data_IF_626197818384
#
_entry.id   IF_626197818384
#
_cell.length_a   1.000
_cell.length_b   1.000
_cell.length_c   1.000
_cell.angle_alpha   90.00
_cell.angle_beta   90.00
_cell.angle_gamma   90.00
#
_symmetry.space_group_name_H-M   'P 1'
#
loop_
_entity.id
_entity.type
_entity.pdbx_description
1 polymer ?
#
# COMPACT_ATOMS: atom_id res chain seq x y z
N UNK A 1 23.38 -15.84 -2.24
CA UNK A 1 21.82 -15.65 -1.40
C UNK A 1 21.28 -16.24 -1.11
N UNK A 2 20.70 -17.31 -1.79
CA UNK A 2 19.97 -18.20 -1.05
C UNK A 2 20.88 -19.10 0.15
N UNK A 3 21.74 -19.09 0.43
CA UNK A 3 22.67 -19.49 1.76
C UNK A 3 22.63 -18.95 3.30
N UNK A 4 22.18 -17.73 2.85
CA UNK A 4 22.25 -16.74 3.86
C UNK A 4 21.05 -16.16 4.20
N UNK A 5 19.71 -16.51 3.46
CA UNK A 5 18.42 -15.40 3.60
C UNK A 5 18.60 -13.98 3.37
N UNK A 6 19.81 -13.71 2.86
CA UNK A 6 20.48 -11.95 2.38
C UNK A 6 19.54 -11.55 1.41
N UNK A 7 18.34 -10.97 1.38
CA UNK A 7 17.75 -10.62 0.18
C UNK A 7 18.17 -9.06 -0.01
N UNK A 8 19.67 -9.41 -0.38
CA UNK A 8 20.28 -8.03 -1.24
C UNK A 8 19.70 -7.74 -2.64
N UNK A 9 19.46 -6.15 -2.66
CA UNK A 9 18.32 -5.67 -4.14
C UNK A 9 19.34 -6.24 -5.08
N UNK A 10 19.58 -6.77 -5.59
CA UNK A 10 20.40 -7.90 -6.83
C UNK A 10 19.64 -7.24 -7.86
N UNK A 11 18.40 -7.47 -8.20
CA UNK A 11 17.87 -6.78 -8.88
C UNK A 11 17.79 -5.28 -9.65
N UNK A 12 17.67 -4.49 -8.54
CA UNK A 12 18.35 -3.34 -8.84
C UNK A 12 19.32 -2.09 -9.40
N UNK A 13 20.43 -3.25 -8.91
CA UNK A 13 21.82 -2.38 -9.19
C UNK A 13 21.94 -2.28 -10.49
N UNK A 14 21.73 -2.67 -11.70
CA UNK A 14 21.26 -2.26 -13.08
C UNK A 14 20.58 -1.17 -13.08
N UNK A 15 19.44 -0.89 -12.54
CA UNK A 15 18.62 0.52 -12.44
C UNK A 15 17.25 0.10 -12.49
N UNK A 16 16.67 0.63 -11.83
CA UNK A 16 15.15 0.44 -11.58
C UNK A 16 14.84 1.96 -13.24
N UNK A 17 13.47 1.09 -13.64
CA UNK A 17 13.90 2.65 -15.11
C UNK A 17 13.07 3.52 -13.91
N UNK A 18 13.90 4.54 -14.07
CA UNK A 18 13.63 5.85 -13.48
C UNK A 18 12.12 6.53 -14.42
N UNK A 19 12.82 6.07 -15.67
CA UNK A 19 10.93 6.16 -16.82
C UNK A 19 10.13 5.39 -15.88
N UNK A 20 9.61 4.10 -14.92
CA UNK A 20 8.89 3.47 -15.06
C UNK A 20 8.04 4.02 -13.50
N UNK A 21 9.29 4.89 -12.85
CA UNK A 21 8.95 5.74 -11.50
C UNK A 21 7.89 6.81 -12.00
N UNK A 22 9.03 7.97 -12.73
CA UNK A 22 8.37 8.98 -13.38
C UNK A 22 6.88 8.54 -14.18
N UNK A 23 6.59 7.41 -14.95
CA UNK A 23 5.31 7.51 -15.88
C UNK A 23 4.44 6.76 -14.90
N UNK A 24 4.61 6.51 -13.67
CA UNK A 24 3.12 5.93 -12.26
C UNK A 24 3.32 7.12 -11.36
N UNK A 25 4.38 8.06 -11.89
CA UNK A 25 3.54 9.53 -11.25
C UNK A 25 2.95 10.52 -12.32
N UNK A 26 3.86 10.71 -12.97
CA UNK A 26 3.03 11.35 -14.38
C UNK A 26 1.12 11.13 -14.80
N UNK A 27 1.30 9.54 -14.36
CA UNK A 27 -0.04 9.52 -14.87
C UNK A 27 -1.17 9.26 -13.77
N UNK A 28 -0.49 9.74 -12.24
CA UNK A 28 -1.31 9.99 -11.30
C UNK A 28 -1.89 8.30 -10.74
N UNK A 29 -0.97 7.01 -11.29
CA UNK A 29 -1.62 5.82 -10.86
C UNK A 29 -1.94 5.75 -9.50
N UNK A 30 -2.90 5.13 -8.72
CA UNK A 30 -3.11 5.08 -7.73
C UNK A 30 -2.28 3.59 -7.50
N UNK A 31 -1.30 3.23 -6.65
CA UNK A 31 -0.79 1.89 -6.51
C UNK A 31 -1.09 0.95 -5.90
N UNK A 32 -2.46 1.16 -5.54
CA UNK A 32 -3.12 0.19 -4.63
C UNK A 32 -4.10 -0.88 -5.36
N UNK A 33 -3.93 -0.34 -6.89
CA UNK A 33 -4.24 -0.91 -7.87
C UNK A 33 -3.40 -2.08 -8.38
N UNK A 34 -2.61 -2.10 -8.04
CA UNK A 34 -1.43 -3.42 -7.90
C UNK A 34 -2.00 -4.65 -7.20
N UNK A 35 -2.33 -4.57 -6.49
CA UNK A 35 -3.60 -5.43 -5.60
C UNK A 35 -4.48 -5.88 -6.69
N UNK A 36 -4.88 -7.90 -6.35
CA UNK A 36 -5.60 -8.32 -7.52
C UNK A 36 -5.93 -8.07 -8.61
N UNK A 37 -4.65 -7.54 -9.21
CA UNK A 37 -4.76 -7.37 -10.99
C UNK A 37 -5.02 -8.43 -11.92
N UNK A 38 -6.65 -7.92 -12.23
CA UNK A 38 -6.91 -8.96 -13.42
C UNK A 38 -7.43 -8.28 -14.84
N UNK A 39 -6.70 -9.02 -15.30
CA UNK A 39 -6.46 -8.37 -17.08
C UNK A 39 -6.87 -9.86 -18.24
N UNK A 40 -7.32 -8.85 -19.46
CA UNK A 40 -8.03 -9.79 -20.20
C UNK A 40 -6.55 -10.14 -21.40
N UNK A 41 -6.47 -10.86 -21.98
CA UNK A 41 -5.35 -11.78 -22.75
C UNK A 41 -4.88 -10.76 -23.79
N UNK A 42 -6.40 -9.68 -24.54
CA UNK A 42 -5.71 -9.01 -25.41
C UNK A 42 -5.12 -7.95 -24.29
N UNK A 43 -5.52 -7.24 -23.09
CA UNK A 43 -4.99 -6.43 -22.53
C UNK A 43 -3.59 -6.27 -22.34
N UNK A 44 -3.08 -7.18 -21.94
CA UNK A 44 -1.45 -7.22 -21.85
C UNK A 44 -0.54 -7.73 -22.79
N UNK A 45 -1.23 -7.86 -23.63
CA UNK A 45 -0.28 -7.04 -25.31
C UNK A 45 -0.52 -5.85 -25.68
N UNK A 46 -1.38 -5.05 -25.68
CA UNK A 46 -1.60 -4.24 -25.78
C UNK A 46 -0.23 -3.33 -25.47
N UNK A 47 0.24 -2.83 -26.85
CA UNK A 47 1.30 -1.94 -26.68
C UNK A 47 0.77 -0.81 -27.58
N UNK A 48 0.77 0.28 -26.95
CA UNK A 48 0.12 1.41 -27.92
C UNK A 48 1.34 2.67 -27.25
N UNK A 49 1.94 3.12 -28.34
CA UNK A 49 3.11 4.23 -28.07
C UNK A 49 2.90 5.16 -27.49
N UNK A 50 1.69 5.50 -27.89
CA UNK A 50 0.79 6.74 -27.91
C UNK A 50 0.38 7.05 -26.52
N UNK A 51 -0.14 5.73 -25.79
CA UNK A 51 -0.71 5.53 -24.64
C UNK A 51 0.22 4.73 -23.75
N UNK A 52 1.14 4.36 -23.16
CA UNK A 52 2.21 3.38 -22.46
C UNK A 52 0.92 2.87 -21.56
N UNK A 53 0.09 2.46 -20.84
CA UNK A 53 -0.46 1.31 -19.90
C UNK A 53 0.61 0.80 -18.78
N UNK A 54 0.25 1.22 -17.63
CA UNK A 54 1.29 0.99 -16.34
C UNK A 54 1.30 -0.76 -16.32
N UNK A 55 0.24 -1.41 -16.15
CA UNK A 55 0.05 -2.57 -15.83
C UNK A 55 0.89 -3.73 -17.31
N UNK A 56 0.53 -3.51 -18.26
CA UNK A 56 0.67 -4.04 -19.27
C UNK A 56 2.69 -3.82 -19.55
N UNK A 57 2.85 -2.43 -19.40
CA UNK A 57 4.46 -2.22 -19.01
C UNK A 57 5.02 -3.45 -17.81
N UNK A 58 4.57 -3.20 -16.84
CA UNK A 58 5.25 -3.42 -15.47
C UNK A 58 5.14 -5.52 -15.68
N UNK A 59 4.26 -5.50 -16.64
CA UNK A 59 4.22 -7.16 -16.86
C UNK A 59 5.56 -7.62 -17.62
N UNK A 60 5.32 -6.78 -19.47
CA UNK A 60 6.60 -6.61 -20.09
C UNK A 60 8.19 -6.61 -19.51
N UNK A 61 7.88 -5.69 -18.59
CA UNK A 61 9.42 -5.69 -17.98
C UNK A 61 9.88 -6.58 -16.35
N UNK A 62 8.25 -7.19 -16.15
CA UNK A 62 9.14 -8.50 -15.16
C UNK A 62 8.90 -7.95 -13.93
N UNK A 63 8.20 -6.82 -13.61
CA UNK A 63 7.72 -6.36 -12.49
C UNK A 63 6.43 -7.62 -11.69
N UNK A 64 5.69 -7.99 -13.16
CA UNK A 64 4.29 -8.34 -12.89
C UNK A 64 4.64 -9.88 -13.44
N UNK A 65 4.20 -10.81 -12.88
CA UNK A 65 3.90 -12.18 -13.14
C UNK A 65 2.26 -12.82 -13.73
N UNK A 66 2.18 -14.10 -14.22
CA UNK A 66 1.21 -14.44 -14.51
C UNK A 66 0.95 -15.53 -13.32
N UNK A 67 0.38 -15.27 -12.31
CA UNK A 67 0.14 -16.53 -10.98
C UNK A 67 -1.29 -17.54 -11.93
N UNK A 68 -2.20 -16.99 -11.87
CA UNK A 68 -3.26 -17.92 -12.48
C UNK A 68 -4.24 -17.27 -13.81
N UNK A 69 -5.03 -18.49 -14.24
CA UNK A 69 -5.36 -17.74 -15.73
C UNK A 69 -6.67 -19.12 -15.61
N UNK A 70 -7.90 -17.57 -15.70
CA UNK A 70 -9.31 -18.32 -15.63
C UNK A 70 -10.07 -18.37 -16.35
N UNK A 71 -10.27 -19.47 -16.93
CA UNK A 71 -11.11 -19.25 -18.35
C UNK A 71 -10.53 -19.44 -19.85
N UNK A 72 -8.99 -19.14 -19.91
CA UNK A 72 -8.31 -19.24 -20.38
C UNK A 72 -7.86 -17.23 -21.09
N UNK A 73 -9.04 -16.71 -20.52
CA UNK A 73 -9.09 -15.17 -21.21
C UNK A 73 -8.72 -14.33 -19.98
N UNK A 74 -9.33 -15.03 -18.91
CA UNK A 74 -8.79 -13.86 -17.50
C UNK A 74 -7.37 -14.02 -16.97
N UNK A 75 -6.29 -13.05 -16.82
CA UNK A 75 -5.07 -13.20 -16.68
C UNK A 75 -5.14 -12.54 -14.81
N UNK A 76 -4.52 -13.12 -14.05
CA UNK A 76 -4.47 -12.88 -12.06
C UNK A 76 -2.81 -12.78 -12.06
N UNK A 77 -2.45 -11.53 -12.37
CA UNK A 77 -1.41 -10.99 -12.69
C UNK A 77 -0.74 -10.83 -10.95
N UNK A 78 0.52 -10.70 -10.39
CA UNK A 78 1.04 -10.24 -9.37
C UNK A 78 2.52 -10.29 -9.21
N UNK A 79 3.34 -9.90 -8.18
CA UNK A 79 4.82 -9.60 -8.23
C UNK A 79 5.43 -11.42 -8.55
N UNK A 80 6.29 -11.70 -8.84
CA UNK A 80 7.07 -12.54 -9.63
C UNK A 80 7.89 -13.50 -7.85
N UNK A 81 8.03 -12.43 -6.79
CA UNK A 81 8.42 -12.90 -5.77
C UNK A 81 8.70 -11.77 -4.61
N UNK A 82 8.87 -12.06 -3.57
CA UNK A 82 9.15 -11.10 -2.42
C UNK A 82 9.95 -9.85 -2.86
N UNK A 83 11.27 -10.76 -3.41
CA UNK A 83 12.34 -9.78 -3.36
C UNK A 83 12.01 -8.52 -4.58
N UNK A 84 11.53 -8.75 -5.73
CA UNK A 84 10.99 -8.13 -6.75
C UNK A 84 10.00 -7.27 -6.17
N UNK A 85 8.89 -7.44 -5.53
CA UNK A 85 7.90 -6.57 -4.80
C UNK A 85 8.73 -5.80 -3.84
N UNK A 86 9.64 -6.24 -2.48
CA UNK A 86 10.01 -4.88 -1.83
C UNK A 86 10.72 -4.31 -2.15
N UNK A 87 11.61 -4.60 -3.18
CA UNK A 87 12.66 -3.64 -3.93
C UNK A 87 11.72 -2.64 -4.92
N UNK A 88 11.03 -2.75 -5.44
CA UNK A 88 9.85 -2.32 -6.42
C UNK A 88 9.45 -1.20 -5.63
N UNK A 89 8.35 -1.81 -4.46
CA UNK A 89 7.80 -0.65 -3.64
C UNK A 89 8.46 0.52 -2.97
N UNK A 90 9.96 -0.23 -2.32
CA UNK A 90 10.96 0.61 -1.59
C UNK A 90 11.35 1.92 -2.19
N UNK A 91 11.40 1.03 -4.24
CA UNK A 91 12.04 2.36 -5.03
C UNK A 91 10.69 3.79 -5.29
N UNK A 92 9.88 2.97 -5.22
CA UNK A 92 8.67 4.02 -5.12
C UNK A 92 8.18 4.95 -4.21
N UNK A 93 8.48 4.17 -3.11
CA UNK A 93 8.23 4.48 -1.72
C UNK A 93 9.47 6.09 -1.53
N UNK A 94 10.80 5.70 -1.78
CA UNK A 94 11.61 6.36 -1.80
C UNK A 94 11.42 8.19 -2.54
N UNK A 95 10.88 7.44 -3.60
CA UNK A 95 10.92 8.41 -5.17
C UNK A 95 9.35 9.31 -4.71
N UNK A 96 8.38 8.58 -4.31
CA UNK A 96 7.24 9.19 -3.58
C UNK A 96 7.31 10.37 -2.21
N UNK A 97 8.25 10.00 -1.71
CA UNK A 97 8.89 10.36 -0.90
C UNK A 97 9.31 11.34 -0.26
N UNK A 98 10.14 11.63 -1.69
CA UNK A 98 11.45 12.36 -1.76
C UNK A 98 12.76 11.71 -0.68
N UNK A 99 12.81 10.51 -0.68
CA UNK A 99 13.59 10.03 0.51
C UNK A 99 13.72 9.82 1.93
N UNK A 100 12.08 10.46 2.03
CA UNK A 100 11.42 10.00 3.39
C UNK A 100 11.44 9.12 3.89
N UNK A 101 11.06 7.84 3.16
CA UNK A 101 10.39 6.59 3.33
C UNK A 101 12.19 5.51 3.10
N UNK A 102 12.75 5.13 4.35
CA UNK A 102 13.99 4.42 3.89
C UNK A 102 13.43 3.04 4.89
N UNK A 103 14.88 2.45 4.84
CA UNK A 103 14.66 0.87 5.28
C UNK A 103 14.61 1.36 6.73
N UNK A 104 15.55 2.59 7.25
CA UNK A 104 15.11 2.38 8.82
C UNK A 104 14.05 3.36 9.67
N UNK A 105 13.29 3.76 8.78
CA UNK A 105 11.76 4.36 9.35
C UNK A 105 11.33 3.56 8.95
N UNK A 106 11.01 2.68 7.90
CA UNK A 106 9.84 1.32 7.62
C UNK A 106 10.52 0.34 9.04
N UNK A 107 11.32 0.14 9.51
CA UNK A 107 11.99 -0.87 10.40
C UNK A 107 11.23 -0.15 12.17
N UNK A 108 11.68 0.66 12.23
CA UNK A 108 10.68 1.70 13.16
C UNK A 108 9.52 1.29 13.03
N UNK A 109 8.56 1.99 11.87
CA UNK A 109 7.32 1.52 11.92
C UNK A 109 6.97 0.13 12.31
N UNK A 110 7.59 -0.75 12.11
CA UNK A 110 7.48 -2.39 12.16
C UNK A 110 7.08 -2.42 13.86
N UNK A 111 8.26 -1.67 14.16
CA UNK A 111 8.51 -1.92 15.63
C UNK A 111 7.73 -1.84 16.75
N UNK A 112 7.21 -0.30 16.33
CA UNK A 112 5.91 0.67 16.95
C UNK A 112 4.83 -0.44 16.89
N UNK A 113 4.30 -1.04 15.49
CA UNK A 113 3.50 -1.79 15.46
C UNK A 113 3.02 -3.04 16.39
N UNK A 114 4.06 -3.13 16.08
CA UNK A 114 4.42 -4.86 16.85
C UNK A 114 4.68 -4.65 18.55
N UNK A 115 5.09 -3.65 18.69
CA UNK A 115 4.99 -3.00 20.27
C UNK A 115 3.50 -2.33 20.79
N UNK A 116 2.69 -2.61 19.81
CA UNK A 116 1.52 -1.86 20.23
C UNK A 116 1.23 -0.07 20.50
N UNK A 117 2.57 0.42 20.00
CA UNK A 117 2.88 1.99 20.04
C UNK A 117 1.91 2.85 19.70
N UNK A 118 1.09 2.83 18.80
CA UNK A 118 0.30 3.44 18.34
C UNK A 118 0.32 4.65 18.01
N UNK A 119 0.24 5.46 19.27
CA UNK A 119 0.15 7.30 19.57
C UNK A 119 1.74 7.55 18.38
N UNK A 120 2.89 6.96 18.84
CA UNK A 120 4.14 7.00 18.45
C UNK A 120 3.99 6.14 17.01
N UNK A 121 3.30 5.25 16.79
CA UNK A 121 3.20 5.09 15.51
C UNK A 121 2.29 6.59 14.24
N UNK A 122 1.38 6.34 14.71
CA UNK A 122 0.78 8.00 14.07
C UNK A 122 1.70 9.02 14.20
N UNK A 123 2.28 9.40 14.61
CA UNK A 123 3.34 10.64 14.78
C UNK A 123 4.26 10.16 14.00
N UNK A 124 5.04 9.17 13.88
CA UNK A 124 5.75 9.29 12.87
C UNK A 124 4.97 8.99 11.18
N UNK A 125 3.78 8.48 11.33
CA UNK A 125 3.32 8.37 9.98
C UNK A 125 3.15 10.27 9.61
N UNK A 126 2.51 10.83 10.95
CA UNK A 126 2.14 12.30 10.23
C UNK A 126 3.26 13.15 9.91
N UNK A 127 4.54 13.03 10.46
CA UNK A 127 6.19 13.55 10.37
C UNK A 127 6.41 13.18 8.91
N UNK A 128 6.02 11.77 8.70
CA UNK A 128 6.06 11.59 7.15
C UNK A 128 5.59 12.65 5.77
N UNK A 129 4.52 12.29 6.11
CA UNK A 129 3.04 13.14 5.31
C UNK A 129 3.70 14.46 5.27
N UNK A 130 3.86 15.15 6.89
CA UNK A 130 3.83 16.91 6.60
C UNK A 130 5.72 16.94 5.96
N UNK A 131 6.38 16.16 6.08
CA UNK A 131 7.53 16.37 5.48
C UNK A 131 7.35 16.30 4.02
N UNK A 132 6.64 16.40 2.89
CA UNK A 132 5.69 16.00 2.00
C UNK A 132 5.42 17.02 1.35
N UNK A 133 5.14 18.58 2.57
CA UNK A 133 4.88 19.85 1.32
C UNK A 133 5.32 20.59 0.40
N UNK A 134 6.32 20.22 0.19
CA UNK A 134 6.87 20.87 -1.16
C UNK A 134 7.50 19.97 -1.89
N UNK A 135 6.44 19.03 -2.36
CA UNK A 135 6.51 17.64 -3.47
C UNK A 135 5.21 18.18 -4.60
N UNK A 136 5.86 18.39 -6.30
CA UNK A 136 4.88 18.99 -6.87
C UNK A 136 3.62 17.92 -6.52
N UNK A 137 2.73 17.99 -6.03
CA UNK A 137 1.60 16.84 -5.53
C UNK A 137 0.55 17.73 -6.63
N UNK A 138 -0.53 16.63 -7.20
CA UNK A 138 -1.32 16.88 -8.44
C UNK A 138 -2.43 17.93 -8.35
N UNK A 139 -2.97 18.80 -8.62
CA UNK A 139 -3.90 19.91 -8.79
C UNK A 139 -5.11 19.51 -8.31
N UNK A 140 -5.89 18.37 -8.90
CA UNK A 140 -7.22 17.89 -8.69
C UNK A 140 -7.18 17.05 -7.60
N UNK A 141 -8.47 17.17 -7.83
CA UNK A 141 -9.12 16.66 -5.75
C UNK A 141 -8.60 14.94 -5.95
N UNK A 142 -9.02 14.70 -7.07
CA UNK A 142 -8.85 12.67 -7.18
C UNK A 142 -7.43 11.94 -7.62
N UNK A 143 -7.05 13.25 -8.12
CA UNK A 143 -5.06 12.96 -8.24
C UNK A 143 -4.50 12.77 -6.94
N UNK A 144 -5.03 13.93 -5.99
CA UNK A 144 -4.69 14.21 -4.47
C UNK A 144 -5.12 12.53 -3.72
N UNK A 145 -6.49 12.22 -4.10
CA UNK A 145 -6.21 11.06 -3.03
C UNK A 145 -5.42 9.72 -3.85
N UNK A 146 -5.43 9.64 -5.20
CA UNK A 146 -4.82 8.57 -5.89
C UNK A 146 -3.00 8.54 -5.24
N UNK A 147 -2.70 9.73 -4.89
CA UNK A 147 -1.09 10.09 -4.97
C UNK A 147 -1.50 9.53 -2.94
N UNK A 148 -2.00 10.18 -2.30
CA UNK A 148 -2.32 9.63 -0.73
C UNK A 148 -2.43 7.87 -0.31
N UNK A 149 -3.74 7.69 -1.27
CA UNK A 149 -3.60 6.32 -1.48
C UNK A 149 -2.43 6.02 -1.65
N UNK A 150 -1.70 5.67 -2.55
CA UNK A 150 -0.41 5.28 -3.21
C UNK A 150 0.90 5.37 -2.02
N UNK A 151 0.84 6.49 -1.53
CA UNK A 151 1.66 6.03 -0.42
C UNK A 151 1.85 5.93 0.53
N UNK A 152 0.39 5.72 1.27
CA UNK A 152 -0.12 4.91 2.24
C UNK A 152 0.06 2.98 1.74
N UNK A 153 -0.30 2.89 0.43
CA UNK A 153 -0.34 1.19 0.11
C UNK A 153 1.27 1.14 -0.06
N UNK A 154 2.39 1.90 -0.19
CA UNK A 154 3.79 1.86 -0.16
C UNK A 154 4.10 1.68 1.58
N UNK A 155 3.60 2.24 2.39
CA UNK A 155 4.02 2.34 3.78
C UNK A 155 3.86 1.35 4.07
N UNK A 156 2.39 0.60 3.85
CA UNK A 156 1.81 -0.63 4.63
C UNK A 156 2.37 -1.76 3.90
N UNK A 157 2.75 -1.62 2.45
CA UNK A 157 3.66 -3.23 2.07
C UNK A 157 4.74 -3.51 2.43
N UNK A 158 5.39 -2.08 2.66
CA UNK A 158 6.81 -2.33 3.28
C UNK A 158 7.05 -3.00 4.61
N UNK A 159 5.72 -2.78 5.16
CA UNK A 159 5.66 -3.31 6.61
C UNK A 159 5.78 -5.00 6.77
N UNK A 160 5.36 -5.47 5.63
CA UNK A 160 5.39 -7.13 5.65
C UNK A 160 6.50 -7.92 5.83
N UNK A 161 6.87 -8.62 6.81
CA UNK A 161 7.92 -9.29 7.17
C UNK A 161 7.26 -10.96 7.40
N UNK A 162 8.52 -11.28 8.23
CA UNK A 162 8.09 -12.87 8.62
C UNK A 162 6.93 -13.03 10.08
N UNK A 163 7.09 -11.37 10.69
CA UNK A 163 5.79 -11.46 11.89
C UNK A 163 5.66 -10.31 12.22
N UNK A 164 4.47 -9.75 10.71
CA UNK A 164 3.95 -8.96 10.42
C UNK A 164 3.33 -8.67 9.20
N UNK A 165 2.07 -9.20 8.61
CA UNK A 165 1.85 -9.32 7.32
C UNK A 165 0.86 -8.11 6.68
N UNK A 166 0.84 -7.44 5.90
CA UNK A 166 0.15 -6.34 5.51
C UNK A 166 -0.91 -7.18 4.26
N UNK A 167 -2.28 -6.45 4.33
CA UNK A 167 -3.34 -6.64 3.14
C UNK A 167 -3.93 -5.78 3.16
N UNK A 168 -3.79 -4.90 1.62
CA UNK A 168 -4.61 -3.66 1.36
C UNK A 168 -5.28 -4.10 -0.04
N UNK A 169 -7.05 -3.29 0.32
CA UNK A 169 -7.74 -3.47 -0.66
C UNK A 169 -8.47 -4.99 -0.75
N UNK A 170 -8.56 -5.53 0.60
CA UNK A 170 -9.46 -6.76 1.38
C UNK A 170 -10.67 -6.80 0.68
N UNK A 171 -11.31 -7.78 -0.51
CA UNK A 171 -12.49 -7.65 -0.48
C UNK A 171 -13.99 -8.69 0.85
N UNK A 172 -14.08 -8.17 1.46
CA UNK A 172 -15.38 -8.62 2.15
C UNK A 172 -16.70 -9.47 1.35
N UNK A 173 -18.01 -9.61 1.98
CA UNK A 173 -19.23 -9.89 1.26
C UNK A 173 -19.53 -8.08 1.64
N UNK A 174 -19.60 -7.39 2.55
CA UNK A 174 -20.37 -6.52 3.03
C UNK A 174 -19.48 -4.66 2.49
N UNK A 175 -17.91 -5.23 1.67
CA UNK A 175 -17.48 -4.48 0.66
C UNK A 175 -15.65 -4.24 1.05
N UNK A 176 -14.65 -3.14 0.66
CA UNK A 176 -13.42 -3.83 0.66
C UNK A 176 -13.11 -2.88 1.72
N UNK A 177 -12.12 -3.50 2.73
CA UNK A 177 -11.41 -3.07 3.57
C UNK A 177 -9.98 -2.14 3.54
N UNK A 178 -9.49 -0.90 3.44
CA UNK A 178 -8.44 -0.18 2.98
C UNK A 178 -7.32 -0.89 3.09
N UNK A 179 -7.07 -1.59 4.78
CA UNK A 179 -5.65 -2.17 4.94
C UNK A 179 -6.08 -2.74 6.39
N UNK A 180 -5.18 -4.22 6.37
CA UNK A 180 -5.42 -4.87 7.35
C UNK A 180 -3.84 -5.16 8.13
N UNK A 181 -3.59 -5.23 9.16
CA UNK A 181 -2.05 -5.49 9.66
C UNK A 181 -2.15 -5.94 10.59
N UNK A 182 -2.00 -7.88 10.33
CA UNK A 182 -1.80 -8.67 11.27
C UNK A 182 -0.50 -8.83 11.96
N UNK A 183 -0.04 -9.18 13.10
CA UNK A 183 1.13 -9.22 14.00
C UNK A 183 0.85 -10.26 14.75
N UNK A 184 1.85 -11.09 15.15
CA UNK A 184 1.61 -12.30 16.40
C UNK A 184 0.14 -12.32 17.16
N UNK A 185 0.11 -10.58 17.87
CA UNK A 185 -0.96 -10.77 18.92
C UNK A 185 -2.07 -9.98 18.40
N UNK A 186 -2.17 -8.68 17.70
CA UNK A 186 -2.69 -7.79 17.67
C UNK A 186 -3.07 -7.73 15.78
N UNK A 187 -4.82 -7.37 15.43
CA UNK A 187 -4.86 -7.12 14.44
C UNK A 187 -5.35 -5.59 13.96
N UNK A 188 -4.62 -4.91 12.78
CA UNK A 188 -5.78 -3.52 12.81
C UNK A 188 -6.44 -3.35 11.52
N UNK A 189 -7.42 -3.28 11.90
CA UNK A 189 -8.02 -3.06 10.53
C UNK A 189 -8.52 -1.22 10.48
N UNK A 190 -7.68 -0.88 8.98
CA UNK A 190 -7.73 0.41 8.73
C UNK A 190 -8.43 1.25 7.65
N UNK A 191 -9.11 2.56 7.93
CA UNK A 191 -10.15 2.88 6.58
C UNK A 191 -9.57 3.87 6.98
N UNK A 192 -9.71 4.75 5.44
CA UNK A 192 -9.30 5.85 5.36
C UNK A 192 -10.67 6.96 4.41
N UNK A 193 -10.42 8.38 5.24
CA UNK A 193 -11.19 9.24 4.44
C UNK A 193 -10.79 10.27 3.98
N UNK A 194 -10.73 10.95 2.66
CA UNK A 194 -10.32 11.83 2.46
C UNK A 194 -11.39 13.55 3.01
N UNK A 195 -11.03 14.17 3.62
CA UNK A 195 -11.75 15.21 4.12
C UNK A 195 -13.56 14.90 4.75
N UNK A 196 -13.29 13.84 5.09
CA UNK A 196 -14.80 13.52 5.85
C UNK A 196 -14.77 13.08 7.15
N UNK A 197 -13.44 12.84 7.65
CA UNK A 197 -13.40 12.75 9.62
C UNK A 197 -12.85 11.27 9.40
N UNK A 198 -12.38 11.04 10.39
CA UNK A 198 -11.59 9.66 11.38
C UNK A 198 -12.92 9.24 11.91
N UNK A 199 -14.02 9.73 12.35
CA UNK A 199 -15.14 8.93 12.76
C UNK A 199 -15.74 8.48 11.93
N UNK A 200 -15.80 8.56 10.25
CA UNK A 200 -17.31 8.06 9.55
C UNK A 200 -16.24 7.16 8.78
N UNK A 201 -14.67 7.06 9.00
CA UNK A 201 -13.75 6.08 8.56
C UNK A 201 -13.94 4.50 9.38
N UNK A 202 -14.03 4.72 10.99
CA UNK A 202 -14.07 3.91 12.17
C UNK A 202 -15.71 3.54 12.20
N UNK A 203 -16.41 4.36 11.72
CA UNK A 203 -18.04 3.77 11.48
C UNK A 203 -18.33 2.98 10.36
N UNK A 204 -17.69 3.09 9.25
CA UNK A 204 -17.76 2.49 8.08
C UNK A 204 -17.03 0.94 8.64
N UNK A 205 -16.24 0.86 9.45
CA UNK A 205 -15.33 -0.68 9.85
C UNK A 205 -16.65 -1.33 10.74
N UNK A 206 -17.27 -0.32 11.69
CA UNK A 206 -18.12 -1.27 12.60
C UNK A 206 -19.57 -1.14 11.70
N UNK A 207 -20.32 -0.54 10.81
CA UNK A 207 -20.90 -0.77 9.82
C UNK A 207 -21.15 -1.81 8.96
N UNK A 208 -19.79 -2.59 8.05
CA UNK A 208 -19.62 -3.41 7.62
C UNK A 208 -18.90 -4.63 8.09
N UNK A 209 -18.71 -4.79 9.75
CA UNK A 209 -18.76 -5.71 9.93
C UNK A 209 -17.08 -6.52 9.74
N UNK A 210 -16.30 -5.04 9.54
CA UNK A 210 -14.94 -5.91 9.03
C UNK A 210 -14.20 -7.07 9.95
N UNK A 211 -14.50 -6.64 11.34
CA UNK A 211 -13.79 -7.43 12.24
C UNK A 211 -14.06 -8.96 12.76
N UNK A 212 -15.03 -8.92 12.13
CA UNK A 212 -15.91 -10.42 12.48
C UNK A 212 -15.38 -11.32 11.87
N UNK A 213 -15.00 -11.07 10.77
CA UNK A 213 -13.63 -12.73 10.15
C UNK A 213 -12.27 -12.56 11.25
N UNK A 214 -12.19 -12.08 11.74
CA UNK A 214 -11.09 -11.85 12.92
C UNK A 214 -11.20 -12.45 13.99
N UNK A 215 -12.55 -12.55 14.96
CA UNK A 215 -12.84 -13.16 16.09
C UNK A 215 -12.41 -14.21 16.47
N UNK A 216 -12.55 -15.13 14.87
CA UNK A 216 -12.09 -16.59 14.97
C UNK A 216 -10.20 -16.50 15.68
N UNK A 217 -9.24 -15.42 15.12
CA UNK A 217 -8.05 -15.97 15.57
C UNK A 217 -7.89 -14.93 17.01
N UNK A 218 -6.93 -15.53 18.07
CA UNK A 218 -6.64 -15.68 19.16
C UNK A 218 -6.23 -14.65 19.45
N UNK A 219 -6.69 -13.21 18.95
CA UNK A 219 -5.93 -11.65 18.77
C UNK A 219 -6.73 -10.56 18.91
N UNK A 220 -5.93 -9.41 19.52
CA UNK A 220 -6.82 -8.10 19.97
C UNK A 220 -6.57 -7.44 18.19
N UNK A 221 -7.80 -7.00 18.03
CA UNK A 221 -8.35 -6.55 17.27
C UNK A 221 -8.38 -4.78 17.77
N UNK A 222 -8.03 -3.98 16.86
CA UNK A 222 -7.65 -2.66 16.73
C UNK A 222 -8.26 -2.03 15.53
N UNK A 223 -9.60 -1.20 15.68
CA UNK A 223 -9.84 -0.72 14.34
C UNK A 223 -9.29 1.18 14.52
N UNK A 224 -8.87 1.48 13.00
CA UNK A 224 -8.26 2.44 12.66
C UNK A 224 -8.69 3.34 12.07
N UNK A 225 -9.73 4.45 12.15
CA UNK A 225 -10.44 5.16 11.26
C UNK A 225 -9.64 6.14 10.89
N UNK A 226 -9.04 6.55 9.87
CA UNK A 226 -8.05 8.07 9.24
C UNK A 226 -8.33 8.53 8.48
N UNK A 227 -8.41 10.14 8.57
CA UNK A 227 -8.91 10.96 7.84
C UNK A 227 -7.75 11.96 7.27
N UNK A 228 -7.61 11.86 6.18
CA UNK A 228 -6.75 13.23 5.52
C UNK A 228 -7.49 14.09 5.20
N UNK A 229 -6.65 15.82 5.31
CA UNK A 229 -6.98 16.58 4.94
C UNK A 229 -5.80 17.20 3.90
N UNK A 230 -6.57 17.15 2.64
CA UNK A 230 -6.33 16.96 1.38
C UNK A 230 -5.93 18.48 0.78
N UNK A 231 -6.11 19.75 1.39
CA UNK A 231 -5.68 20.94 1.30
C UNK A 231 -4.21 21.04 2.19
N UNK A 232 -4.35 20.94 3.49
CA UNK A 232 -3.18 20.33 4.54
C UNK A 232 -1.87 19.37 4.13
N UNK A 233 -2.53 18.63 3.59
CA UNK A 233 -1.38 17.24 2.37
C UNK A 233 -1.04 16.74 4.01
N UNK A 234 -1.99 16.14 4.82
CA UNK A 234 -1.97 15.31 6.06
C UNK A 234 -2.62 14.60 6.67
N UNK A 235 -2.43 14.13 7.66
CA UNK A 235 -3.15 13.09 8.35
C UNK A 235 -4.33 14.40 9.56
N UNK A 236 -4.96 14.91 9.32
CA UNK A 236 -6.20 15.65 10.38
C UNK A 236 -5.95 14.97 11.51
N UNK A 237 -6.93 13.52 11.39
CA UNK A 237 -7.32 13.01 12.81
C UNK A 237 -7.55 11.49 12.29
N UNK A 238 -6.97 11.32 14.01
CA UNK A 238 -7.07 9.57 13.52
C UNK A 238 -8.23 8.74 15.03
N UNK A 239 -8.91 7.80 14.76
CA UNK A 239 -9.69 7.48 15.79
C UNK A 239 -9.64 6.15 16.09
N UNK A 240 -9.18 5.76 16.98
CA UNK A 240 -8.71 4.11 17.08
C UNK A 240 -9.85 3.79 19.12
N UNK A 241 -10.22 2.32 17.99
CA UNK A 241 -11.14 1.57 19.49
C UNK A 241 -10.46 -0.07 19.12
N UNK A 242 -10.25 -0.28 20.81
CA UNK A 242 -9.82 -1.77 20.74
C UNK A 242 -11.21 -2.80 20.84
N UNK A 243 -11.37 -3.83 20.48
CA UNK A 243 -12.40 -5.00 20.49
C UNK A 243 -11.84 -5.97 21.00
N UNK A 244 -12.73 -6.38 22.24
CA UNK A 244 -12.47 -7.47 22.69
C UNK A 244 -12.67 -8.77 22.87
#
# INVERSE_FOLDING_TARGET
>A
ALKNADFDNYWFESGTPTFLVELIKNKNFDLSNLENIEVGKNEIKAYDIGNIQIIPLLFQTGYLTIKEIEDQVIYKLDYPNYEVENSFNLNLAKSFSQNKITVPVVHRLKKLLINKELEKFIQQIKSIFFSLVNINIPKSLQDREAYYNSLFYLITTLLTDNNLNVYSEVLTSEGRIDSIVETDTNIYIIEFKANQGAEIALQQIKDKNYAERFKIKDKGIILIGTNFDTEKRNIKDIKIEEID
#
